data_IF_446522202286
#
_entry.id   IF_446522202286
#
_cell.length_a   1.000
_cell.length_b   1.000
_cell.length_c   1.000
_cell.angle_alpha   90.00
_cell.angle_beta   90.00
_cell.angle_gamma   90.00
#
_symmetry.space_group_name_H-M   'P 1'
#
loop_
_entity.id
_entity.type
_entity.pdbx_description
1 polymer ?
#
# COMPACT_ATOMS: atom_id res chain seq x y z
N UNK A 1 16.39 3.72 35.86
CA UNK A 1 16.62 4.12 34.56
C UNK A 1 17.21 3.21 33.63
N UNK A 2 17.43 1.81 34.45
CA UNK A 2 17.69 0.78 33.52
C UNK A 2 16.42 0.10 32.72
N UNK A 3 14.96 0.33 33.30
CA UNK A 3 13.79 -0.04 32.57
C UNK A 3 13.64 0.96 31.53
N UNK A 4 13.85 2.23 31.34
CA UNK A 4 13.48 3.79 30.83
C UNK A 4 14.38 3.13 29.62
N UNK A 5 15.79 2.71 29.75
CA UNK A 5 16.53 2.64 28.54
C UNK A 5 16.37 1.70 27.59
N UNK A 6 15.94 0.46 28.53
CA UNK A 6 15.66 -0.77 27.84
C UNK A 6 14.01 -0.36 26.55
N UNK A 7 13.12 0.50 27.23
CA UNK A 7 11.94 1.03 26.52
C UNK A 7 12.24 1.90 25.31
N UNK A 8 13.11 2.72 25.53
CA UNK A 8 13.88 3.56 24.76
C UNK A 8 14.64 2.43 23.37
N UNK A 9 15.10 1.61 23.67
CA UNK A 9 15.88 0.76 22.79
C UNK A 9 14.91 -0.07 21.93
N UNK A 10 13.88 -0.52 22.67
CA UNK A 10 12.36 -1.55 22.01
C UNK A 10 11.72 -0.45 20.97
N UNK A 11 11.93 0.48 21.23
CA UNK A 11 11.20 1.38 20.37
C UNK A 11 11.76 2.06 19.01
N UNK A 12 13.57 2.08 19.33
CA UNK A 12 14.32 2.74 18.15
C UNK A 12 14.37 1.07 17.69
N UNK A 13 14.33 -0.05 17.63
CA UNK A 13 14.17 -1.47 17.24
C UNK A 13 12.91 -1.81 16.10
N UNK A 14 11.81 -1.09 16.96
CA UNK A 14 10.13 -1.07 16.81
C UNK A 14 10.15 -0.28 14.98
N UNK A 15 10.89 1.00 15.30
CA UNK A 15 11.01 2.03 14.47
C UNK A 15 11.44 1.76 13.18
N UNK A 16 13.53 0.94 13.56
CA UNK A 16 13.59 0.72 11.89
C UNK A 16 12.95 -0.59 11.67
N UNK A 17 11.79 -1.45 12.45
CA UNK A 17 11.46 -2.38 11.30
C UNK A 17 10.13 -1.88 10.60
N UNK A 18 9.89 -0.75 11.11
CA UNK A 18 8.53 -0.04 10.38
C UNK A 18 9.47 0.67 9.20
N UNK A 19 10.48 1.01 9.62
CA UNK A 19 11.16 1.95 7.96
C UNK A 19 11.51 0.86 6.91
N UNK A 20 11.86 0.00 7.11
CA UNK A 20 12.53 -1.28 6.66
C UNK A 20 10.88 -1.93 5.83
N UNK A 21 9.85 -1.62 6.60
CA UNK A 21 8.38 -2.55 6.08
C UNK A 21 8.25 -1.21 4.99
N UNK A 22 8.05 -0.04 5.57
CA UNK A 22 7.79 1.15 4.31
C UNK A 22 8.78 1.48 3.40
N UNK A 23 9.84 1.15 3.42
CA UNK A 23 10.64 0.64 2.09
C UNK A 23 10.17 -0.49 1.55
N UNK A 24 9.52 -1.57 1.78
CA UNK A 24 9.51 -2.79 0.56
C UNK A 24 8.35 -2.50 0.33
N UNK A 25 7.04 -1.99 1.06
CA UNK A 25 5.68 -1.39 0.69
C UNK A 25 5.80 -0.35 -0.12
N UNK A 26 7.19 0.25 -0.44
CA UNK A 26 7.21 1.48 -1.73
C UNK A 26 7.76 0.86 -3.17
N UNK A 27 8.71 0.04 -2.68
CA UNK A 27 8.64 -1.14 -3.65
C UNK A 27 7.82 -1.77 -4.61
N UNK A 28 7.21 -2.56 -3.59
CA UNK A 28 5.81 -3.51 -4.30
C UNK A 28 4.82 -2.10 -4.96
N UNK A 29 4.60 -1.06 -3.99
CA UNK A 29 3.38 -0.38 -5.21
C UNK A 29 4.38 0.39 -6.48
N UNK A 30 5.53 0.62 -6.43
CA UNK A 30 6.07 1.37 -7.85
C UNK A 30 6.08 -0.46 -8.85
N UNK A 31 6.20 -1.17 -8.69
CA UNK A 31 6.51 -2.71 -9.23
C UNK A 31 5.06 -2.67 -10.19
N UNK A 32 3.83 -2.82 -8.93
CA UNK A 32 2.50 -2.66 -9.39
C UNK A 32 2.09 -1.65 -10.55
N UNK A 33 2.41 -0.68 -10.32
CA UNK A 33 2.33 0.78 -10.98
C UNK A 33 3.10 0.30 -12.51
N UNK A 34 4.54 -0.07 -12.16
CA UNK A 34 5.25 -0.26 -13.89
C UNK A 34 4.43 -1.44 -14.59
N UNK A 35 3.68 -2.73 -13.84
CA UNK A 35 2.37 -3.69 -14.64
C UNK A 35 1.27 -2.89 -14.54
N UNK A 36 0.48 -2.45 -14.07
CA UNK A 36 -0.28 -1.34 -14.37
C UNK A 36 -0.50 -0.99 -15.95
N UNK A 37 0.88 -0.58 -16.29
CA UNK A 37 1.38 0.58 -17.73
C UNK A 37 1.47 -0.11 -18.78
N UNK A 38 2.33 -1.66 -18.17
CA UNK A 38 1.95 -2.70 -19.26
C UNK A 38 1.04 -3.35 -20.09
N UNK A 39 -0.19 -3.36 -19.03
CA UNK A 39 -1.12 -4.08 -19.05
C UNK A 39 -1.90 -2.74 -19.85
N UNK A 40 -2.39 -1.93 -19.73
CA UNK A 40 -2.83 -0.77 -20.17
C UNK A 40 -2.59 -0.32 -21.56
N UNK A 41 -1.29 -0.81 -21.82
CA UNK A 41 -0.60 -0.26 -23.45
C UNK A 41 -1.07 -1.80 -23.71
N UNK A 42 -0.84 -2.79 -23.29
CA UNK A 42 -1.66 -4.38 -24.17
C UNK A 42 -3.24 -4.55 -24.65
N UNK A 43 -3.50 -3.80 -23.85
CA UNK A 43 -5.29 -3.64 -24.08
C UNK A 43 -5.61 -2.70 -24.85
N UNK A 44 -4.33 -1.65 -24.91
CA UNK A 44 -4.69 -0.91 -26.10
C UNK A 44 -4.18 -0.84 -27.55
N UNK A 45 -3.15 -1.99 -27.33
CA UNK A 45 -2.36 -2.68 -28.86
C UNK A 45 -4.07 -3.98 -29.39
N UNK A 46 -4.45 -4.60 -28.22
CA UNK A 46 -5.84 -5.36 -28.44
C UNK A 46 -6.93 -4.61 -29.12
N UNK A 47 -7.38 -3.18 -28.57
CA UNK A 47 -8.27 -2.37 -28.80
C UNK A 47 -8.12 -2.38 -30.23
N UNK A 48 -6.98 -1.78 -31.04
CA UNK A 48 -6.94 -1.03 -32.05
C UNK A 48 -6.96 -2.59 -33.48
N UNK A 49 -5.95 -3.75 -33.18
CA UNK A 49 -5.79 -4.96 -33.63
C UNK A 49 -7.55 -5.10 -33.89
N UNK A 50 -8.55 -5.33 -33.07
CA UNK A 50 -9.90 -5.54 -33.11
C UNK A 50 -10.50 -4.48 -34.23
N UNK A 51 -10.43 -3.40 -33.99
CA UNK A 51 -10.77 -2.05 -35.00
C UNK A 51 -10.73 -2.56 -36.38
N UNK A 52 -9.21 -2.25 -36.94
CA UNK A 52 -8.37 -2.87 -38.06
C UNK A 52 -9.22 -4.05 -38.91
N UNK A 53 -9.39 -5.31 -37.68
CA UNK A 53 -10.18 -6.73 -38.54
C UNK A 53 -11.61 -5.98 -38.53
N UNK A 54 -12.44 -5.46 -37.72
CA UNK A 54 -13.35 -5.20 -37.83
C UNK A 54 -13.70 -3.99 -39.68
N UNK A 55 -12.63 -3.30 -39.57
CA UNK A 55 -12.77 -2.70 -40.67
C UNK A 55 -12.40 -3.20 -42.19
N UNK A 56 -11.47 -4.38 -41.90
CA UNK A 56 -11.24 -5.23 -43.11
C UNK A 56 -12.31 -6.21 -43.59
N UNK A 57 -13.16 -6.52 -42.68
CA UNK A 57 -14.27 -7.06 -42.75
C UNK A 57 -15.52 -6.73 -43.29
N UNK A 58 -16.20 -5.10 -42.70
CA UNK A 58 -16.81 -4.21 -43.74
C UNK A 58 -16.10 -3.85 -44.95
N UNK A 59 -15.06 -3.99 -45.07
CA UNK A 59 -14.69 -3.03 -46.75
C UNK A 59 -14.71 -3.96 -47.93
N UNK A 60 -15.31 -5.66 -47.98
CA UNK A 60 -14.95 -6.43 -48.70
C UNK A 60 -16.31 -6.70 -49.56
N UNK A 61 -16.57 -6.55 -50.74
CA UNK A 61 -17.75 -6.77 -51.63
C UNK A 61 -17.83 -8.06 -52.71
N UNK A 62 -18.42 -8.49 -53.08
CA UNK A 62 -19.16 -9.93 -52.97
C UNK A 62 -18.40 -10.61 -54.42
N UNK A 63 -18.07 -11.52 -54.64
CA UNK A 63 -18.11 -12.90 -55.67
C UNK A 63 -18.70 -14.30 -55.07
N UNK A 64 -20.02 -14.45 -55.76
CA UNK A 64 -20.73 -15.00 -55.11
C UNK A 64 -20.90 -16.88 -55.24
N UNK A 65 -19.60 -17.27 -55.42
CA UNK A 65 -19.43 -18.42 -55.99
C UNK A 65 -17.76 -18.87 -54.86
N UNK A 66 -17.05 -17.97 -54.17
CA UNK A 66 -16.44 -18.14 -53.34
C UNK A 66 -16.67 -17.53 -51.90
N UNK A 67 -17.77 -17.45 -52.08
CA UNK A 67 -18.80 -16.35 -50.52
C UNK A 67 -19.21 -17.37 -49.88
N UNK A 68 -19.57 -18.61 -50.34
CA UNK A 68 -20.51 -20.04 -49.16
C UNK A 68 -18.89 -20.41 -48.20
N UNK A 69 -17.45 -20.36 -48.95
CA UNK A 69 -16.33 -21.02 -48.54
C UNK A 69 -15.60 -19.42 -47.09
N UNK A 70 -15.92 -18.64 -47.93
CA UNK A 70 -15.48 -17.42 -47.32
C UNK A 70 -16.67 -16.81 -46.00
N UNK A 71 -17.68 -16.65 -46.25
CA UNK A 71 -18.86 -16.80 -45.24
C UNK A 71 -18.52 -18.14 -44.31
N UNK A 72 -17.83 -18.89 -44.71
CA UNK A 72 -17.86 -20.00 -43.32
C UNK A 72 -16.60 -19.76 -42.57
N UNK A 73 -15.50 -19.10 -43.30
CA UNK A 73 -14.32 -18.67 -42.83
C UNK A 73 -14.51 -17.74 -42.01
N UNK A 74 -15.36 -16.96 -42.01
CA UNK A 74 -15.60 -15.22 -41.77
C UNK A 74 -16.88 -15.73 -40.41
N UNK A 75 -17.78 -16.62 -40.32
CA UNK A 75 -17.92 -17.41 -39.65
C UNK A 75 -17.25 -17.88 -38.43
N UNK A 76 -16.40 -19.36 -39.04
CA UNK A 76 -15.07 -19.39 -37.76
C UNK A 76 -14.52 -18.73 -37.14
N UNK A 77 -14.15 -17.45 -37.54
CA UNK A 77 -13.46 -16.29 -37.23
C UNK A 77 -13.79 -15.27 -36.49
N UNK A 78 -14.92 -14.97 -36.67
CA UNK A 78 -16.25 -14.57 -35.86
C UNK A 78 -16.32 -15.19 -34.31
N UNK A 79 -16.55 -17.00 -34.86
CA UNK A 79 -16.46 -17.65 -33.54
C UNK A 79 -15.55 -17.57 -32.87
N UNK A 80 -14.43 -17.31 -33.41
CA UNK A 80 -13.45 -17.55 -32.35
C UNK A 80 -12.89 -15.60 -31.89
N UNK A 81 -13.16 -14.95 -32.41
CA UNK A 81 -12.90 -13.98 -31.88
C UNK A 81 -14.14 -13.60 -30.76
N UNK A 82 -15.02 -13.74 -30.82
CA UNK A 82 -16.34 -14.08 -29.61
C UNK A 82 -15.67 -15.11 -28.38
N UNK A 83 -14.96 -16.09 -29.18
CA UNK A 83 -14.46 -16.93 -27.67
C UNK A 83 -13.26 -16.39 -26.88
N UNK A 84 -12.64 -15.58 -27.95
CA UNK A 84 -11.61 -14.73 -27.20
C UNK A 84 -12.00 -13.29 -26.39
N UNK A 85 -12.95 -12.49 -26.80
CA UNK A 85 -14.21 -11.93 -26.08
C UNK A 85 -14.59 -12.58 -24.80
N UNK A 86 -14.97 -13.37 -24.96
CA UNK A 86 -15.69 -14.14 -23.61
C UNK A 86 -14.32 -14.66 -22.33
N UNK A 87 -13.51 -14.85 -23.13
CA UNK A 87 -11.99 -15.61 -22.35
C UNK A 87 -11.55 -14.15 -21.42
N UNK A 88 -11.32 -12.71 -22.21
CA UNK A 88 -10.92 -12.14 -21.83
C UNK A 88 -11.72 -10.92 -20.91
N UNK A 89 -13.22 -11.43 -20.97
CA UNK A 89 -14.09 -10.85 -20.07
C UNK A 89 -14.41 -11.62 -18.90
N UNK A 90 -13.97 -12.89 -19.00
CA UNK A 90 -14.01 -13.83 -17.32
C UNK A 90 -12.51 -13.27 -16.94
N UNK A 91 -10.86 -13.00 -17.31
CA UNK A 91 -9.66 -13.04 -17.25
C UNK A 91 -10.11 -11.50 -16.49
N UNK A 92 -10.93 -10.41 -16.78
CA UNK A 92 -11.30 -8.96 -16.19
C UNK A 92 -12.18 -9.36 -15.20
N UNK A 93 -13.13 -10.25 -15.25
CA UNK A 93 -13.86 -10.40 -14.05
C UNK A 93 -12.87 -10.72 -12.43
N UNK A 94 -11.83 -11.99 -12.78
CA UNK A 94 -10.93 -12.30 -12.11
C UNK A 94 -9.89 -11.26 -11.59
N UNK A 95 -9.28 -10.45 -12.25
CA UNK A 95 -9.09 -9.50 -11.71
C UNK A 95 -9.69 -8.18 -11.14
N UNK A 96 -10.26 -7.89 -11.36
CA UNK A 96 -11.53 -7.35 -10.62
C UNK A 96 -12.13 -7.84 -9.14
N UNK A 97 -12.08 -8.68 -8.78
CA UNK A 97 -11.82 -9.38 -7.55
C UNK A 97 -10.50 -9.64 -7.20
N UNK A 98 -9.89 -9.69 -7.83
CA UNK A 98 -8.29 -9.96 -7.27
C UNK A 98 -7.60 -8.09 -6.64
N UNK A 99 -8.19 -7.33 -7.10
CA UNK A 99 -8.24 -6.15 -7.19
C UNK A 99 -9.13 -5.64 -6.15
N UNK A 100 -10.56 -6.10 -5.63
CA UNK A 100 -11.30 -5.80 -4.60
C UNK A 100 -10.31 -6.16 -3.44
N UNK A 101 -10.22 -7.51 -3.33
CA UNK A 101 -9.13 -8.49 -2.20
C UNK A 101 -8.30 -7.69 -1.82
N UNK A 102 -7.17 -6.69 -2.77
CA UNK A 102 -6.34 -6.16 -2.75
C UNK A 102 -6.64 -4.94 -1.95
N UNK A 103 -7.52 -3.74 -2.11
CA UNK A 103 -8.22 -3.17 -1.72
C UNK A 103 -8.98 -2.82 -0.40
N UNK A 104 -9.30 -4.37 -0.15
CA UNK A 104 -9.83 -4.22 1.58
C UNK A 104 -8.44 -4.39 2.53
N UNK A 105 -7.41 -5.09 1.89
CA UNK A 105 -5.93 -5.35 2.68
C UNK A 105 -5.89 -3.90 2.82
N UNK A 106 -6.05 -3.31 1.42
CA UNK A 106 -4.96 -2.00 1.79
C UNK A 106 -6.03 -0.95 2.89
N UNK A 107 -7.08 -1.49 2.49
CA UNK A 107 -8.20 -0.24 3.61
C UNK A 107 -7.75 -0.42 5.20
N UNK A 108 -7.62 -2.04 5.65
CA UNK A 108 -7.04 -2.68 6.78
C UNK A 108 -5.79 -2.27 7.36
N UNK A 109 -5.16 -1.73 6.79
CA UNK A 109 -3.78 -1.53 6.92
C UNK A 109 -3.47 0.25 7.28
N UNK A 110 -4.77 0.98 5.97
CA UNK A 110 -4.92 2.08 6.80
C UNK A 110 -5.57 2.77 8.31
N UNK A 111 -5.98 1.61 8.44
CA UNK A 111 -6.71 1.67 9.96
C UNK A 111 -5.89 1.66 10.63
N UNK A 112 -4.99 0.25 11.01
CA UNK A 112 -4.00 0.38 11.53
C UNK A 112 -2.57 1.30 11.99
N UNK A 113 -2.20 1.51 10.81
CA UNK A 113 -1.38 3.00 10.62
C UNK A 113 -2.19 3.89 11.31
N UNK A 114 -3.12 3.98 11.52
CA UNK A 114 -3.98 5.17 12.42
C UNK A 114 -4.05 5.19 13.78
N UNK A 115 -4.27 3.81 14.01
CA UNK A 115 -4.20 3.33 15.24
C UNK A 115 -3.05 3.36 15.89
N UNK A 116 -1.75 3.13 15.33
CA UNK A 116 -0.54 2.68 15.42
C UNK A 116 0.17 4.45 15.94
N UNK A 117 -0.23 5.42 14.76
CA UNK A 117 0.18 6.72 15.11
C UNK A 117 -0.42 7.36 16.05
N UNK A 118 -1.81 6.83 16.74
CA UNK A 118 -2.23 7.27 17.94
C UNK A 118 -1.90 6.97 19.09
N UNK A 119 -2.26 5.70 19.14
CA UNK A 119 -0.78 5.09 19.97
C UNK A 119 0.48 5.33 20.62
N UNK A 120 1.30 5.79 18.86
CA UNK A 120 2.32 6.63 19.43
C UNK A 120 2.48 8.09 19.55
N UNK A 121 1.75 8.98 19.39
CA UNK A 121 1.50 10.15 20.06
C UNK A 121 1.25 10.39 21.61
N UNK A 122 0.02 8.98 21.93
CA UNK A 122 -0.03 9.15 23.58
C UNK A 122 1.48 8.80 24.29
N UNK A 123 1.88 7.58 23.57
CA UNK A 123 3.41 7.61 24.52
C UNK A 123 4.10 8.53 24.52
N UNK A 124 4.56 9.60 23.17
CA UNK A 124 5.19 10.88 23.14
C UNK A 124 4.67 11.98 24.38
N UNK A 125 3.32 12.04 24.61
CA UNK A 125 3.13 13.14 25.26
C UNK A 125 3.15 12.09 26.92
N UNK A 126 2.88 10.98 27.01
CA UNK A 126 3.59 10.19 28.40
C UNK A 126 4.95 10.54 28.48
N UNK A 127 6.07 10.63 27.89
CA UNK A 127 7.35 10.59 28.00
C UNK A 127 8.20 11.88 28.58
N UNK A 128 7.14 12.91 27.46
CA UNK A 128 6.81 14.40 28.12
C UNK A 128 6.66 14.86 29.51
N UNK A 129 5.63 14.13 29.81
CA UNK A 129 5.30 14.10 31.41
C UNK A 129 6.20 13.54 32.56
N UNK A 130 6.68 12.36 32.41
CA UNK A 130 7.52 11.51 32.53
C UNK A 130 8.82 12.59 33.38
N UNK A 131 9.52 13.41 32.05
CA UNK A 131 10.32 14.26 31.70
C UNK A 131 10.08 15.47 33.07
N UNK A 132 8.90 15.90 32.70
CA UNK A 132 8.67 17.02 33.88
C UNK A 132 8.65 16.67 35.27
N UNK A 133 8.12 15.37 35.34
CA UNK A 133 7.70 14.69 36.74
C UNK A 133 9.40 14.49 37.22
N UNK A 134 10.70 14.10 36.65
CA UNK A 134 11.84 13.99 36.87
C UNK A 134 12.06 15.46 37.28
N UNK A 135 12.50 16.25 36.57
CA UNK A 135 12.78 17.52 36.57
C UNK A 135 12.44 18.27 37.79
N UNK A 136 10.89 18.51 38.33
CA UNK A 136 10.52 18.38 39.69
C UNK A 136 11.01 17.94 40.95
N UNK A 137 11.15 16.49 40.43
CA UNK A 137 11.51 15.91 41.58
C UNK A 137 13.01 16.05 41.91
N UNK A 138 14.13 16.35 40.80
CA UNK A 138 15.53 17.09 41.09
C UNK A 138 15.69 18.01 41.64
N UNK A 139 14.61 18.98 40.96
CA UNK A 139 14.65 20.13 41.84
C UNK A 139 14.70 20.12 43.42
N UNK A 140 12.99 19.53 44.20
CA UNK A 140 12.75 18.92 44.89
C UNK A 140 14.14 18.49 45.59
N UNK A 141 14.32 17.42 45.42
CA UNK A 141 15.61 16.63 46.04
C UNK A 141 16.69 17.71 46.48
N UNK A 142 17.00 18.75 45.31
CA UNK A 142 18.33 19.75 45.43
C UNK A 142 17.88 20.97 46.37
N UNK A 143 16.31 20.86 46.84
CA UNK A 143 16.30 22.19 47.58
C UNK A 143 16.05 21.63 48.76
N UNK A 144 15.72 20.07 49.15
CA UNK A 144 15.80 19.47 50.44
C UNK A 144 16.74 19.37 50.89
N UNK A 145 18.02 19.07 49.99
CA UNK A 145 19.40 18.94 51.00
C UNK A 145 20.11 19.93 51.05
N UNK A 146 19.63 21.37 50.63
CA UNK A 146 20.19 22.70 50.51
C UNK A 146 19.36 23.15 52.19
N UNK A 147 18.14 22.72 52.02
CA UNK A 147 17.72 23.22 53.56
C UNK A 147 18.11 21.94 54.36
N UNK A 148 18.67 20.74 54.53
CA UNK A 148 19.44 20.17 55.61
C UNK A 148 20.54 20.48 55.88
N UNK A 149 21.58 21.02 54.71
CA UNK A 149 22.99 21.49 54.86
C UNK A 149 22.82 22.74 55.70
N UNK A 150 22.29 23.80 55.34
CA UNK A 150 21.71 24.79 55.75
C UNK A 150 21.71 24.94 57.66
N UNK A 151 20.57 23.96 57.47
CA UNK A 151 20.04 23.49 59.06
C UNK A 151 21.19 22.81 60.22
N UNK A 152 22.24 22.26 59.16
CA UNK A 152 23.58 21.58 60.13
C UNK A 152 24.36 22.55 60.30
N UNK A 153 24.77 24.04 59.26
CA UNK A 153 25.93 25.14 60.05
C UNK A 153 25.47 25.74 60.99
N UNK A 154 23.89 25.70 61.07
CA UNK A 154 23.15 27.13 61.96
C UNK A 154 23.83 25.92 63.80
N UNK A 155 23.96 24.86 63.64
CA UNK A 155 24.41 24.04 65.01
C UNK A 155 25.62 23.35 65.09
N UNK A 156 26.62 24.05 64.43
CA UNK A 156 28.47 24.46 64.84
C UNK A 156 28.43 26.05 65.06
#
# INVERSE_FOLDING_TARGET
MRSELKKIKTICDDHETLCQSFAQWKKDVDENDAQLRILNATAASLRKRHRAICEQIKKKPSTVHSEKKKVSVVSEEVDRLQREISFVEAEVDVWMKELAEVNDARTNLDIQFIQLRSKLQRSMTNVEVANIDFDLLEKNHCATWKNFLCKTENFT
#
